data_IF_246523016586
#
_entry.id   IF_246523016586
#
_cell.length_a   1.000
_cell.length_b   1.000
_cell.length_c   1.000
_cell.angle_alpha   90.00
_cell.angle_beta   90.00
_cell.angle_gamma   90.00
#
_symmetry.space_group_name_H-M   'P 1'
#
loop_
_entity.id
_entity.type
_entity.pdbx_description
1 polymer ?
#
# COMPACT_ATOMS: atom_id res chain seq x y z
N UNK A 1 -8.59 4.05 -12.92
CA UNK A 1 -9.46 4.33 -11.43
C UNK A 1 -8.79 5.42 -10.53
N UNK A 2 -9.92 6.06 -10.78
CA UNK A 2 -10.25 6.99 -9.38
C UNK A 2 -10.64 6.69 -8.18
N UNK A 3 -9.23 6.94 -7.11
CA UNK A 3 -8.78 6.77 -5.77
C UNK A 3 -10.57 7.60 -5.03
N UNK A 4 -10.84 6.78 -4.48
CA UNK A 4 -12.46 7.96 -3.60
C UNK A 4 -11.86 8.64 -2.51
N UNK A 5 -12.24 10.05 -2.61
CA UNK A 5 -11.52 11.17 -2.48
C UNK A 5 -12.07 10.84 -0.94
N UNK A 6 -12.82 9.83 -0.32
CA UNK A 6 -12.97 10.12 1.11
C UNK A 6 -11.07 9.03 1.59
N UNK A 7 -10.30 8.05 1.11
CA UNK A 7 -9.68 7.83 1.73
C UNK A 7 -8.52 8.39 1.30
N UNK A 8 -8.33 9.43 0.32
CA UNK A 8 -7.19 10.71 0.67
C UNK A 8 -7.80 11.53 1.94
N UNK A 9 -8.91 12.18 2.09
CA UNK A 9 -9.37 12.33 3.42
C UNK A 9 -9.31 11.43 4.39
N UNK A 10 -9.07 10.58 4.40
CA UNK A 10 -8.76 10.10 5.65
C UNK A 10 -7.11 10.06 6.23
N UNK A 11 -6.21 9.77 5.10
CA UNK A 11 -4.77 10.26 5.09
C UNK A 11 -4.77 11.77 5.80
N UNK A 12 -5.22 12.66 4.98
CA UNK A 12 -5.40 13.48 5.54
C UNK A 12 -5.30 14.06 7.30
N UNK A 13 -6.88 13.46 7.20
CA UNK A 13 -6.97 13.40 8.93
C UNK A 13 -6.22 12.77 9.91
N UNK A 14 -5.17 12.05 9.74
CA UNK A 14 -4.29 11.12 10.58
C UNK A 14 -4.86 9.52 10.48
N UNK A 15 -5.92 9.37 10.28
CA UNK A 15 -7.05 8.37 10.31
C UNK A 15 -6.36 6.87 9.39
N UNK A 16 -5.37 7.64 8.22
CA UNK A 16 -4.95 6.08 7.70
C UNK A 16 -3.39 6.22 7.62
N UNK A 17 -2.35 5.48 7.97
CA UNK A 17 -1.04 5.41 8.06
C UNK A 17 -0.82 5.23 6.27
N UNK A 18 0.24 6.37 5.92
CA UNK A 18 0.35 6.20 4.64
C UNK A 18 2.51 5.98 5.13
N UNK A 19 2.61 4.89 3.90
CA UNK A 19 4.38 4.42 3.68
C UNK A 19 4.40 4.84 2.07
N UNK A 20 5.41 5.83 2.12
CA UNK A 20 5.71 6.03 0.61
C UNK A 20 7.10 5.47 0.29
N UNK A 21 7.17 5.28 -1.10
CA UNK A 21 8.03 4.50 -1.84
C UNK A 21 8.64 5.48 -2.85
N UNK A 22 9.45 5.11 -3.76
CA UNK A 22 10.36 5.50 -4.57
C UNK A 22 9.06 6.08 -5.92
N UNK A 23 8.44 5.03 -6.37
CA UNK A 23 7.53 5.05 -7.42
C UNK A 23 5.94 5.14 -6.72
N UNK A 24 5.37 4.44 -5.81
CA UNK A 24 4.74 4.16 -5.27
C UNK A 24 4.38 4.71 -3.91
N UNK A 25 3.15 4.51 -3.24
CA UNK A 25 2.68 4.61 -2.24
C UNK A 25 2.05 3.41 -1.42
N UNK A 26 1.34 2.90 -0.33
CA UNK A 26 0.46 2.35 0.35
C UNK A 26 -0.07 3.01 1.41
N UNK A 27 -1.42 2.64 1.52
CA UNK A 27 -2.45 3.71 2.68
C UNK A 27 -3.11 2.18 2.93
N UNK A 28 -2.94 2.43 4.22
CA UNK A 28 -2.94 1.69 5.31
C UNK A 28 -4.67 2.24 6.91
N UNK A 29 -5.47 1.55 6.26
CA UNK A 29 -6.40 1.70 6.98
C UNK A 29 -6.40 1.78 8.64
N UNK A 30 -7.08 2.90 9.48
CA UNK A 30 -5.39 2.95 11.02
C UNK A 30 -6.44 2.19 11.61
N UNK A 31 -8.07 2.13 11.85
CA UNK A 31 -8.68 1.33 12.08
C UNK A 31 -7.90 -0.10 12.27
N UNK A 32 -7.03 -0.80 11.53
CA UNK A 32 -5.99 -1.39 11.56
C UNK A 32 -5.50 -2.26 13.04
N UNK A 33 -5.18 -1.11 13.98
CA UNK A 33 -4.94 -1.51 15.51
C UNK A 33 -5.70 -2.77 15.97
N UNK A 34 -7.43 -2.42 15.63
CA UNK A 34 -8.43 -3.39 15.92
C UNK A 34 -8.30 -5.01 15.19
N UNK A 35 -7.68 -4.73 13.68
CA UNK A 35 -8.14 -5.67 12.39
C UNK A 35 -6.63 -6.82 12.98
N UNK A 36 -6.89 -8.03 11.95
CA UNK A 36 -5.64 -8.41 12.08
C UNK A 36 -4.27 -8.01 11.71
N UNK A 37 -3.64 -8.95 11.84
CA UNK A 37 -1.99 -8.31 11.00
C UNK A 37 -2.27 -9.00 9.69
N UNK A 38 -1.43 -8.29 8.72
CA UNK A 38 -1.65 -8.02 6.96
C UNK A 38 -0.05 -8.47 7.03
N UNK A 39 0.45 -9.65 7.23
CA UNK A 39 2.05 -10.16 7.27
C UNK A 39 2.39 -10.13 5.52
N UNK A 40 1.43 -9.68 4.57
CA UNK A 40 1.76 -10.04 3.24
C UNK A 40 1.65 -8.78 2.61
N UNK A 41 1.28 -7.66 3.31
CA UNK A 41 1.87 -6.69 3.21
C UNK A 41 2.59 -5.40 3.87
N UNK A 42 3.07 -6.16 5.19
CA UNK A 42 4.50 -5.87 5.70
C UNK A 42 5.83 -6.84 4.84
N UNK A 43 5.26 -7.63 4.34
CA UNK A 43 6.73 -8.54 3.87
C UNK A 43 6.56 -7.49 2.18
N UNK A 44 5.81 -7.25 1.46
CA UNK A 44 5.91 -6.58 0.60
C UNK A 44 6.28 -5.18 0.32
N UNK A 45 6.15 -4.62 1.36
CA UNK A 45 6.38 -3.49 1.70
C UNK A 45 8.54 -3.28 1.51
N UNK A 46 8.83 -4.40 2.88
CA UNK A 46 10.41 -4.39 3.15
C UNK A 46 10.78 -5.25 1.72
N UNK A 47 10.08 -5.66 0.96
CA UNK A 47 10.90 -6.50 -0.39
C UNK A 47 10.69 -4.81 -1.20
N UNK A 48 9.96 -4.13 -1.19
CA UNK A 48 9.53 -3.03 -2.23
C UNK A 48 10.95 -1.94 -1.42
N UNK A 49 11.65 -2.74 -0.47
CA UNK A 49 13.07 -1.14 -0.20
C UNK A 49 12.40 -0.41 0.92
N UNK A 50 11.52 -0.56 1.30
CA UNK A 50 11.36 0.36 2.36
C UNK A 50 10.65 -0.19 3.68
N UNK A 51 11.59 -0.22 4.72
CA UNK A 51 11.93 -0.69 6.33
C UNK A 51 10.21 -0.50 7.26
N UNK A 52 9.95 -1.18 7.70
CA UNK A 52 8.83 -0.99 8.25
C UNK A 52 9.31 -1.52 10.13
N UNK A 53 8.93 -0.88 10.87
CA UNK A 53 9.56 -0.81 12.14
C UNK A 53 8.27 -1.51 12.92
N UNK A 54 6.98 -0.83 12.36
CA UNK A 54 5.46 -1.74 13.35
C UNK A 54 5.29 -2.25 12.20
N UNK A 55 4.10 -3.63 13.21
CA UNK A 55 3.43 -4.37 12.12
C UNK A 55 2.30 -3.82 11.52
N UNK A 56 2.24 -4.31 10.05
CA UNK A 56 1.12 -3.70 9.36
C UNK A 56 0.29 -4.72 9.70
N UNK A 57 -1.69 -4.08 9.87
CA UNK A 57 -2.83 -4.34 10.05
C UNK A 57 -3.78 -3.55 9.21
N UNK A 58 -4.76 -4.82 9.13
CA UNK A 58 -5.71 -4.28 8.79
C UNK A 58 -5.62 -4.39 6.86
N UNK A 59 -6.24 -3.52 6.05
CA UNK A 59 -5.81 -3.33 4.79
C UNK A 59 -4.79 -2.86 3.53
N UNK A 60 -3.93 -2.82 3.14
CA UNK A 60 -3.19 -2.11 2.79
C UNK A 60 -3.52 -1.75 0.81
N UNK A 61 -3.64 -0.89 0.31
CA UNK A 61 -3.74 -0.33 -1.06
C UNK A 61 -2.55 0.39 -1.80
N UNK A 62 -1.83 -0.21 -2.45
CA UNK A 62 -0.79 0.21 -3.12
C UNK A 62 -1.10 0.62 -4.50
N UNK A 63 -0.15 1.74 -4.46
CA UNK A 63 -0.48 2.66 -5.99
C UNK A 63 0.79 3.32 -6.35
N UNK A 64 0.56 3.60 -7.28
CA UNK A 64 2.06 4.44 -8.47
C UNK A 64 1.82 5.88 -7.73
N UNK A 65 3.04 6.37 -7.94
CA UNK A 65 3.40 8.17 -7.91
C UNK A 65 3.26 8.27 -9.31
N UNK A 66 2.60 9.38 -9.65
CA UNK A 66 2.79 10.24 -10.87
C UNK A 66 3.52 11.35 -10.71
N UNK A 67 4.38 11.97 -11.79
CA UNK A 67 5.16 13.15 -11.56
C UNK A 67 4.16 14.53 -11.24
N UNK A 68 2.75 14.35 -11.80
CA UNK A 68 1.78 15.44 -11.62
C UNK A 68 0.87 15.23 -10.53
N UNK A 69 1.41 14.54 -8.78
CA UNK A 69 0.55 13.98 -8.14
C UNK A 69 -0.46 13.47 -8.21
N UNK A 70 -1.30 12.75 -8.99
CA UNK A 70 -1.81 11.87 -9.47
C UNK A 70 -1.52 10.54 -9.14
N UNK A 71 -2.25 9.55 -8.96
CA UNK A 71 -2.11 8.67 -8.45
C UNK A 71 -2.27 7.69 -9.86
N UNK A 72 -1.89 6.70 -9.62
CA UNK A 72 -1.83 5.61 -10.85
C UNK A 72 -2.15 4.39 -10.14
N UNK A 73 -2.86 3.34 -11.05
CA UNK A 73 -1.88 1.93 -10.93
C UNK A 73 -0.68 1.60 -10.34
N UNK A 74 -1.01 0.39 -9.43
CA UNK A 74 0.36 -0.07 -8.79
C UNK A 74 1.33 -0.47 -9.83
N UNK A 75 3.21 0.20 -9.55
CA UNK A 75 3.48 0.07 -10.63
C UNK A 75 4.52 -1.70 -10.50
N UNK A 76 3.98 -2.11 -11.79
CA UNK A 76 4.11 -3.40 -12.46
C UNK A 76 5.46 -4.32 -11.51
N UNK A 77 6.70 -3.32 -10.99
CA UNK A 77 7.37 -4.08 -10.36
C UNK A 77 6.88 -4.47 -9.09
N UNK A 78 6.01 -4.10 -8.54
CA UNK A 78 5.45 -4.11 -7.18
C UNK A 78 4.29 -5.58 -7.58
N UNK A 79 3.78 -5.42 -8.36
CA UNK A 79 2.77 -6.81 -8.87
C UNK A 79 3.48 -7.63 -9.27
N UNK A 80 4.27 -7.66 -10.08
CA UNK A 80 5.55 -9.34 -9.87
C UNK A 80 5.77 -9.21 -8.58
N UNK A 81 6.32 -8.54 -8.00
CA UNK A 81 6.63 -8.68 -6.67
C UNK A 81 6.09 -9.51 -5.82
N UNK A 82 4.81 -9.17 -5.76
CA UNK A 82 3.80 -9.24 -5.24
C UNK A 82 3.55 -11.30 -5.43
N UNK A 83 3.20 -11.28 -6.56
CA UNK A 83 3.34 -12.63 -7.89
C UNK A 83 4.35 -13.61 -7.33
N UNK A 84 5.56 -13.13 -7.17
CA UNK A 84 6.63 -13.69 -6.35
C UNK A 84 6.95 -14.56 -5.08
N UNK A 85 6.06 -13.35 -4.21
CA UNK A 85 6.12 -13.86 -2.67
C UNK A 85 4.89 -14.60 -2.42
N UNK A 86 4.26 -14.67 -3.30
CA UNK A 86 2.75 -15.08 -2.72
C UNK A 86 1.90 -16.55 -3.57
N UNK A 87 2.73 -16.15 -4.93
CA UNK A 87 2.48 -17.10 -5.99
C UNK A 87 1.15 -17.06 -6.37
N UNK A 88 0.30 -16.08 -6.26
CA UNK A 88 -0.84 -15.14 -6.28
C UNK A 88 -0.43 -14.17 -7.81
N UNK A 89 -1.80 -14.81 -8.57
CA UNK A 89 -1.79 -13.66 -10.00
C UNK A 89 -2.73 -12.44 -8.95
N UNK A 90 -2.15 -11.01 -9.21
CA UNK A 90 -3.62 -9.98 -9.12
C UNK A 90 -4.21 -9.71 -10.16
N UNK A 91 -5.10 -10.11 -9.87
CA UNK A 91 -6.43 -9.51 -10.53
C UNK A 91 -6.18 -7.89 -11.40
N UNK A 92 -5.68 -8.05 -12.29
CA UNK A 92 -5.65 -6.96 -13.60
C UNK A 92 -6.93 -6.32 -13.41
#
# INVERSE_FOLDING_TARGET
MELDLAALRRVAAGDIGHIAGTDWHAYLDSEGIKYAENLRAEVLIREAGVDVEATIHGTALFLGRAESGEHTDAPRHLIRLAEQLFDMPLAA
#
